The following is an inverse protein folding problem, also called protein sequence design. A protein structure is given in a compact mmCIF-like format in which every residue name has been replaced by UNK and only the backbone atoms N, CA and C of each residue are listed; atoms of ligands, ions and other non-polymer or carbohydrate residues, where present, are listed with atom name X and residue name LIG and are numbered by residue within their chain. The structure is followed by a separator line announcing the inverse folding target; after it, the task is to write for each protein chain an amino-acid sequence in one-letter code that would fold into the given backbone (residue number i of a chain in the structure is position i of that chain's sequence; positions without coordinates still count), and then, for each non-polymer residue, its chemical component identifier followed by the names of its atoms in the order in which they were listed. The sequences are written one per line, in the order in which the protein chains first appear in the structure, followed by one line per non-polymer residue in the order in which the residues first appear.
data_IF_861757377855
#
_entry.id   IF_861757377855
#
_cell.length_a   1.000
_cell.length_b   1.000
_cell.length_c   1.000
_cell.angle_alpha   90.00
_cell.angle_beta   90.00
_cell.angle_gamma   90.00
#
_symmetry.space_group_name_H-M   'P 1'
#
loop_
_entity.id
_entity.type
_entity.pdbx_description
1 polymer ?
#
# COMPACT_ATOMS: atom_id res chain seq x y z
N UNK A 1 -7.03 -20.70 29.60
CA UNK A 1 -7.43 -20.22 28.48
C UNK A 1 -6.06 -19.80 27.58
N UNK A 2 -5.93 -21.00 26.51
CA UNK A 2 -4.29 -20.93 26.03
C UNK A 2 -4.08 -19.69 25.46
N UNK A 3 -2.90 -19.26 25.65
CA UNK A 3 -2.03 -17.75 25.38
C UNK A 3 -1.68 -17.83 24.11
N UNK A 4 -2.59 -17.57 23.06
CA UNK A 4 -2.50 -17.16 21.57
C UNK A 4 -1.22 -16.41 22.12
N UNK A 5 -0.35 -16.93 21.04
CA UNK A 5 0.86 -16.24 20.58
C UNK A 5 0.57 -15.42 20.05
N UNK A 6 1.08 -14.27 20.17
CA UNK A 6 1.09 -12.66 19.11
C UNK A 6 1.96 -13.48 17.73
N UNK A 7 1.54 -13.48 16.53
CA UNK A 7 2.07 -13.95 15.62
C UNK A 7 2.30 -12.12 15.05
N UNK A 8 3.87 -12.06 14.73
CA UNK A 8 4.52 -11.50 13.58
C UNK A 8 3.88 -11.85 12.12
N UNK A 9 3.32 -10.68 11.78
CA UNK A 9 3.22 -10.75 10.08
C UNK A 9 2.85 -9.46 9.35
N UNK A 10 3.31 -9.83 7.86
CA UNK A 10 2.89 -8.71 6.86
C UNK A 10 2.56 -9.66 5.48
N UNK A 11 0.83 -9.53 5.38
CA UNK A 11 0.50 -10.00 4.23
C UNK A 11 0.25 -8.91 3.33
N UNK A 12 0.85 -8.71 1.96
CA UNK A 12 0.48 -7.98 0.80
C UNK A 12 -0.28 -8.21 -0.26
N UNK A 13 -1.36 -8.14 -0.65
CA UNK A 13 -2.35 -8.31 -2.00
C UNK A 13 -2.48 -7.76 -2.77
N UNK A 14 -2.83 -7.84 -4.19
CA UNK A 14 -2.82 -6.95 -5.16
C UNK A 14 -4.09 -8.30 -6.03
N UNK A 15 -5.13 -6.99 -5.95
CA UNK A 15 -6.64 -7.93 -6.30
C UNK A 15 -6.69 -7.29 -7.85
N UNK A 16 -6.71 -7.74 -9.01
CA UNK A 16 -7.36 -7.18 -10.24
C UNK A 16 -8.83 -7.52 -9.83
N UNK A 17 -10.13 -6.25 -10.18
CA UNK A 17 -11.36 -6.70 -10.17
C UNK A 17 -12.21 -6.48 -11.21
N UNK A 18 -11.11 -6.77 -12.16
CA UNK A 18 -11.95 -6.38 -13.74
C UNK A 18 -13.47 -7.31 -13.70
N UNK A 19 -14.06 -8.03 -12.74
CA UNK A 19 -15.20 -8.53 -13.34
C UNK A 19 -16.45 -8.86 -11.80
N UNK A 20 -15.90 -8.29 -10.60
CA UNK A 20 -16.39 -8.77 -9.09
C UNK A 20 -17.08 -7.66 -8.70
N UNK A 21 -18.26 -7.78 -7.82
CA UNK A 21 -18.85 -7.00 -6.94
C UNK A 21 -18.38 -6.76 -5.27
N UNK A 22 -16.59 -7.01 -5.63
CA UNK A 22 -16.05 -7.36 -4.28
C UNK A 22 -16.05 -5.73 -3.62
N UNK A 23 -16.64 -5.33 -2.71
CA UNK A 23 -16.37 -4.16 -2.01
C UNK A 23 -15.60 -4.47 -0.81
N UNK A 24 -14.35 -4.67 -1.33
CA UNK A 24 -13.38 -4.47 0.16
C UNK A 24 -13.16 -2.85 1.10
N UNK A 25 -14.04 -3.30 1.83
CA UNK A 25 -13.82 -1.79 2.78
C UNK A 25 -13.03 -1.93 3.82
N UNK A 26 -11.89 -1.29 4.42
CA UNK A 26 -10.88 -1.26 4.99
C UNK A 26 -11.72 -1.30 6.34
N UNK A 27 -13.02 -1.38 6.56
CA UNK A 27 -13.67 -1.22 7.78
C UNK A 27 -13.86 -2.59 7.58
N UNK A 28 -14.40 -3.37 7.15
CA UNK A 28 -14.99 -5.00 6.65
C UNK A 28 -13.89 -6.03 7.08
N UNK A 29 -12.74 -5.59 6.39
CA UNK A 29 -10.99 -6.56 6.87
C UNK A 29 -10.72 -6.40 8.32
N UNK A 30 -10.53 -4.94 8.75
CA UNK A 30 -10.21 -4.89 9.93
C UNK A 30 -11.09 -5.87 11.11
N UNK A 31 -12.21 -5.04 10.68
CA UNK A 31 -13.43 -5.86 11.49
C UNK A 31 -13.73 -7.23 11.36
N UNK A 32 -13.16 -8.42 10.71
CA UNK A 32 -12.96 -9.55 10.46
C UNK A 32 -11.67 -9.56 11.14
N UNK A 33 -10.52 -9.48 11.44
CA UNK A 33 -9.08 -9.07 12.47
C UNK A 33 -9.74 -9.27 13.67
N UNK A 34 -10.31 -8.28 13.88
CA UNK A 34 -11.27 -8.01 15.23
C UNK A 34 -11.65 -9.27 16.07
N UNK A 35 -12.31 -9.60 14.53
CA UNK A 35 -13.16 -10.93 15.37
C UNK A 35 -12.70 -12.45 15.93
N UNK A 36 -11.68 -12.25 14.97
CA UNK A 36 -10.55 -13.55 14.72
C UNK A 36 -9.57 -13.49 15.73
N UNK A 37 -9.83 -12.18 16.91
CA UNK A 37 -8.93 -11.92 17.83
C UNK A 37 -8.06 -11.34 17.67
N UNK A 38 -7.17 -10.83 16.24
CA UNK A 38 -6.23 -10.11 16.20
C UNK A 38 -6.35 -8.78 16.22
N UNK A 39 -6.37 -7.90 17.38
CA UNK A 39 -6.67 -6.81 18.17
C UNK A 39 -5.36 -5.56 17.46
N UNK A 40 -4.11 -5.89 17.64
CA UNK A 40 -2.86 -5.59 17.31
C UNK A 40 -2.48 -5.54 15.73
N UNK A 41 -3.86 -5.29 14.96
CA UNK A 41 -3.05 -5.29 13.36
C UNK A 41 -3.61 -4.34 12.88
N UNK A 42 -3.02 -3.83 12.34
CA UNK A 42 -3.32 -2.20 11.20
C UNK A 42 -3.61 -2.82 9.77
N UNK A 43 -5.26 -2.77 8.68
CA UNK A 43 -5.41 -2.27 7.15
C UNK A 43 -4.80 -1.40 6.46
N UNK A 44 -4.32 -1.40 5.10
CA UNK A 44 -4.00 -0.80 4.46
C UNK A 44 -5.02 -0.98 3.12
N UNK A 45 -6.08 -0.17 2.61
CA UNK A 45 -6.21 -0.35 1.02
C UNK A 45 -6.20 0.86 0.45
N UNK A 46 -5.79 0.52 -0.57
CA UNK A 46 -5.34 1.45 -1.85
C UNK A 46 -5.97 0.67 -3.17
N UNK A 47 -6.89 1.71 -3.46
CA UNK A 47 -7.39 1.75 -4.43
C UNK A 47 -6.33 2.15 -6.00
N UNK A 48 -5.82 1.58 -6.64
CA UNK A 48 -4.35 1.97 -7.62
C UNK A 48 -5.11 2.09 -8.54
N UNK A 49 -6.06 1.73 -9.33
CA UNK A 49 -7.34 1.84 -10.48
C UNK A 49 -8.75 1.25 -10.11
N UNK A 50 -9.20 1.63 -11.45
CA UNK A 50 -10.59 1.49 -11.56
C UNK A 50 -10.93 -0.27 -11.07
N UNK A 51 -9.63 -1.13 -11.25
CA UNK A 51 -10.12 -2.29 -11.57
C UNK A 51 -8.90 -2.94 -10.59
N UNK A 52 -8.20 -2.07 -9.73
CA UNK A 52 -6.68 -2.66 -8.82
C UNK A 52 -7.00 -2.24 -7.69
N UNK A 53 -7.29 -3.29 -6.91
CA UNK A 53 -7.37 -2.89 -5.17
C UNK A 53 -5.75 -3.71 -4.67
N UNK A 54 -4.88 -2.92 -3.87
CA UNK A 54 -3.99 -3.26 -2.93
C UNK A 54 -4.71 -3.41 -1.36
N UNK A 55 -4.25 -4.84 -0.84
CA UNK A 55 -4.55 -4.42 0.90
C UNK A 55 -3.42 -4.90 1.30
N UNK A 56 -2.79 -4.07 2.18
CA UNK A 56 -1.86 -4.71 3.18
C UNK A 56 -1.97 -5.04 4.50
N UNK A 57 -2.21 -6.23 4.98
CA UNK A 57 -2.34 -6.37 6.61
C UNK A 57 -1.18 -6.84 7.41
N UNK A 58 -1.08 -6.42 8.96
CA UNK A 58 0.12 -6.61 9.33
C UNK A 58 0.29 -6.22 10.78
N UNK A 59 0.65 -7.01 11.84
CA UNK A 59 0.79 -6.63 12.64
C UNK A 59 1.70 -5.32 13.90
N UNK A 60 1.11 -4.71 14.40
CA UNK A 60 1.62 -3.57 15.52
C UNK A 60 2.70 -3.83 16.62
N UNK A 61 3.62 -3.60 16.41
CA UNK A 61 4.40 -2.68 15.59
C UNK A 61 4.77 -3.23 14.55
N UNK A 62 4.28 -2.76 13.54
CA UNK A 62 5.28 -3.22 12.58
C UNK A 62 6.91 -3.60 12.21
N UNK A 63 7.19 -5.16 12.16
CA UNK A 63 8.45 -5.50 12.84
C UNK A 63 9.02 -5.55 11.13
N UNK A 64 8.84 -5.48 10.09
CA UNK A 64 9.77 -6.16 8.78
C UNK A 64 10.74 -4.92 8.19
N UNK A 65 11.25 -5.54 7.74
CA UNK A 65 12.34 -4.20 6.95
C UNK A 65 11.69 -3.83 5.35
N UNK A 66 11.11 -4.52 4.86
CA UNK A 66 10.65 -4.44 3.35
C UNK A 66 9.11 -4.43 3.63
N UNK A 67 8.28 -3.18 3.12
CA UNK A 67 7.30 -3.27 2.80
C UNK A 67 7.43 -2.27 1.28
N UNK A 68 5.56 -3.16 0.68
CA UNK A 68 5.63 -2.60 -0.78
C UNK A 68 3.84 -2.85 -0.71
N UNK A 69 3.65 -1.79 -1.75
CA UNK A 69 2.40 -1.63 -2.14
C UNK A 69 1.36 -0.42 -1.11
N UNK A 70 2.31 0.27 -1.24
CA UNK A 70 1.46 1.38 -0.48
C UNK A 70 1.00 2.27 -1.72
N UNK A 71 0.04 2.73 -1.76
CA UNK A 71 -0.45 3.83 -2.53
C UNK A 71 0.12 5.04 -1.36
N UNK A 72 -0.52 6.74 -2.38
CA UNK A 72 -0.20 7.83 -1.88
C UNK A 72 -1.28 8.45 -0.75
N UNK A 73 -2.04 7.00 0.29
CA UNK A 73 -2.39 7.71 0.94
C UNK A 73 -2.87 6.32 2.31
N UNK A 74 -1.93 6.31 2.91
CA UNK A 74 -1.44 5.75 4.56
C UNK A 74 -1.73 5.94 5.57
N UNK A 75 -1.93 5.71 7.08
CA UNK A 75 -2.40 5.61 7.64
C UNK A 75 -1.11 6.16 8.53
N UNK A 76 -1.17 7.70 9.50
CA UNK A 76 -0.76 7.82 10.12
C UNK A 76 0.06 6.76 11.34
N UNK A 77 0.72 5.88 10.98
CA UNK A 77 1.61 4.61 11.51
C UNK A 77 3.20 4.85 11.09
N UNK A 78 4.35 4.89 12.46
CA UNK A 78 5.59 4.93 12.16
C UNK A 78 5.91 3.56 12.02
N UNK A 79 6.96 3.68 11.12
CA UNK A 79 7.07 1.73 10.47
C UNK A 79 8.88 2.05 11.03
N UNK A 80 8.89 1.95 12.33
CA UNK A 80 10.37 2.11 12.76
C UNK A 80 11.25 1.11 12.34
N UNK A 81 10.76 -0.07 11.33
CA UNK A 81 11.88 -0.95 11.07
C UNK A 81 12.17 -1.34 9.62
N UNK A 82 11.23 -0.62 8.51
CA UNK A 82 10.79 -0.56 7.08
C UNK A 82 12.55 0.42 6.75
N UNK A 83 12.98 -0.42 6.35
CA UNK A 83 14.12 0.39 5.29
C UNK A 83 14.60 -0.03 4.00
N UNK A 84 13.16 -0.64 3.28
CA UNK A 84 13.04 -0.26 1.79
C UNK A 84 11.44 -0.29 1.53
N UNK A 85 10.94 0.43 0.68
CA UNK A 85 9.85 1.05 0.48
C UNK A 85 9.54 1.02 -0.91
N UNK A 86 8.45 0.70 -1.80
CA UNK A 86 8.07 0.63 -2.93
C UNK A 86 6.62 1.77 -2.46
N UNK A 87 6.32 2.42 -3.02
CA UNK A 87 5.09 2.95 -3.17
C UNK A 87 4.66 3.14 -4.95
N UNK A 88 3.30 2.34 -5.16
CA UNK A 88 2.99 2.45 -6.95
C UNK A 88 2.00 3.32 -6.56
N UNK A 89 1.38 4.31 -7.27
CA UNK A 89 0.07 5.11 -7.50
C UNK A 89 -0.53 5.28 -8.92
N UNK A 90 -1.35 5.61 -8.66
CA UNK A 90 -1.97 6.64 -10.33
C UNK A 90 -2.02 8.27 -10.27
N UNK A 91 -2.07 8.39 -8.91
CA UNK A 91 -1.82 10.26 -8.70
C UNK A 91 -0.24 10.53 -8.73
N UNK A 92 -0.16 11.62 -9.00
CA UNK A 92 1.17 12.24 -9.03
C UNK A 92 1.64 12.17 -7.67
N UNK A 93 2.99 11.86 -6.90
CA UNK A 93 3.02 12.56 -5.99
C UNK A 93 3.65 13.71 -5.52
N UNK A 94 2.70 13.90 -4.78
CA UNK A 94 3.33 15.84 -4.90
C UNK A 94 4.25 15.91 -3.36
N UNK A 95 4.76 17.35 -2.94
CA UNK A 95 6.00 17.19 -1.80
C UNK A 95 5.10 16.69 -0.98
N UNK A 96 4.08 16.87 -0.36
CA UNK A 96 3.52 16.58 0.89
C UNK A 96 3.82 15.33 1.34
N UNK A 97 3.35 14.44 0.33
CA UNK A 97 3.83 12.75 0.18
C UNK A 97 5.26 12.48 0.52
N UNK A 98 6.14 13.30 0.24
CA UNK A 98 7.75 12.68 0.77
C UNK A 98 7.82 13.25 2.00
N UNK A 99 7.25 14.04 2.36
CA UNK A 99 7.17 14.71 3.92
C UNK A 99 6.61 13.89 4.79
N UNK A 100 5.28 13.00 4.09
CA UNK A 100 5.02 11.94 4.84
C UNK A 100 5.19 10.53 5.11
N UNK A 101 6.31 10.40 4.03
CA UNK A 101 7.25 9.04 3.66
C UNK A 101 8.57 9.21 5.29
N UNK A 102 9.02 10.85 5.02
CA UNK A 102 9.91 10.96 6.28
C UNK A 102 9.65 11.01 7.65
N UNK A 103 8.34 11.53 7.48
CA UNK A 103 7.78 10.96 9.31
C UNK A 103 7.88 9.85 9.15
N UNK A 104 6.81 8.80 8.70
CA UNK A 104 6.33 7.44 8.81
C UNK A 104 7.72 6.50 8.65
N UNK A 105 8.79 6.99 8.12
CA UNK A 105 9.79 5.39 8.06
C UNK A 105 11.21 6.07 8.31
N UNK A 106 11.25 6.44 9.35
CA UNK A 106 12.56 7.30 10.05
C UNK A 106 13.94 6.33 9.73
N UNK A 107 13.66 5.08 9.33
CA UNK A 107 15.13 4.24 8.70
C UNK A 107 15.10 3.65 7.80
N UNK A 108 13.90 4.52 7.08
CA UNK A 108 14.16 4.17 5.24
C UNK A 108 15.46 4.77 4.67
N UNK A 109 15.96 3.38 4.32
CA UNK A 109 17.33 3.75 3.05
C UNK A 109 17.02 3.65 1.55
N UNK A 110 16.03 3.04 1.34
CA UNK A 110 15.71 3.13 -0.02
C UNK A 110 13.98 3.25 -0.02
N UNK A 111 13.45 4.46 -1.64
CA UNK A 111 12.34 4.41 -1.65
C UNK A 111 12.33 4.24 -3.62
N UNK A 112 11.20 3.34 -3.59
CA UNK A 112 11.07 3.23 -5.16
C UNK A 112 9.61 3.76 -4.99
N UNK A 113 9.33 4.63 -6.26
CA UNK A 113 8.12 5.25 -6.09
C UNK A 113 7.74 5.31 -7.72
N UNK A 114 6.59 4.36 -8.46
CA UNK A 114 5.93 4.51 -9.33
C UNK A 114 4.22 4.85 -9.78
N UNK A 115 4.53 5.53 -10.61
CA UNK A 115 3.53 6.10 -11.16
C UNK A 115 2.89 5.57 -12.45
N UNK A 116 1.63 4.61 -12.39
CA UNK A 116 1.08 3.62 -13.46
C UNK A 116 0.22 4.48 -14.56
N UNK A 117 -0.37 5.54 -14.23
CA UNK A 117 -0.48 6.80 -15.53
C UNK A 117 -0.23 7.66 -16.44
N UNK A 118 1.33 8.00 -15.99
CA UNK A 118 1.79 8.57 -16.65
C UNK A 118 2.53 7.81 -17.84
N UNK A 119 3.00 6.80 -18.09
CA UNK A 119 3.27 6.10 -19.48
C UNK A 119 2.05 5.78 -20.87
N UNK A 120 1.02 6.38 -20.52
CA UNK A 120 0.29 6.26 -21.39
C UNK A 120 0.37 7.52 -22.05
N UNK A 121 -0.04 8.61 -21.48
CA UNK A 121 0.24 9.77 -22.01
C UNK A 121 1.77 10.22 -23.13
N UNK A 122 2.70 9.66 -22.12
CA UNK A 122 4.55 9.88 -22.95
C UNK A 122 4.08 9.06 -24.32
N UNK A 123 3.49 7.41 -23.95
CA UNK A 123 3.30 6.56 -25.38
C UNK A 123 2.80 7.12 -26.53
N UNK A 124 1.50 7.58 -25.71
CA UNK A 124 0.81 8.03 -27.36
C UNK A 124 0.88 9.56 -28.05
N UNK A 125 2.32 10.42 -27.13
CA UNK A 125 2.71 11.29 -27.79
C UNK A 125 4.07 10.64 -28.41
N UNK A 126 4.63 9.81 -28.35
CA UNK A 126 5.98 9.58 -28.77
C UNK A 126 5.50 8.51 -30.40
N UNK A 127 4.09 8.15 -29.85
CA UNK A 127 3.67 7.28 -31.36
C UNK A 127 2.90 8.12 -32.04
N UNK A 128 2.55 9.34 -31.52
CA UNK A 128 2.29 10.70 -33.08
C UNK A 128 3.11 11.02 -33.06
N UNK A 129 4.51 11.40 -32.81
CA UNK A 129 5.79 12.00 -33.56
C UNK A 129 6.45 11.03 -34.16
N UNK A 130 6.18 9.84 -34.66
CA UNK A 130 6.97 8.82 -35.83
C UNK A 130 5.75 8.82 -36.66
N UNK A 131 4.63 9.56 -36.89
CA UNK A 131 3.72 9.13 -38.04
C UNK A 131 3.79 10.53 -39.25
N UNK A 132 4.74 11.49 -38.53
CA UNK A 132 5.39 12.43 -39.69
C UNK A 132 6.46 12.14 -40.66
#
# INVERSE_FOLDING_TARGET
MPQRHSFIFYISTSIDISDLSINLSREHIQQTLINIGQQNAATIVNYLSRCTVECSIFSLPFAFDYMRHLGNIFPNIIFNYATYLLVQDNDAFIHEFFVRIARSFPLLKYLRVFNINLQISVYMKLSSDHIQ
#
